data_IF_081179770550
#
_entry.id   IF_081179770550
#
_cell.length_a   1.000
_cell.length_b   1.000
_cell.length_c   1.000
_cell.angle_alpha   90.00
_cell.angle_beta   90.00
_cell.angle_gamma   90.00
#
_symmetry.space_group_name_H-M   'P 1'
#
loop_
_entity.id
_entity.type
_entity.pdbx_description
1 polymer ?
#
# COMPACT_ATOMS: atom_id res chain seq x y z
N UNK A 1 -12.22 8.59 13.34
CA UNK A 1 -11.04 9.54 14.43
C UNK A 1 -10.27 10.08 13.28
N UNK A 2 -10.21 11.38 12.47
CA UNK A 2 -9.35 12.45 12.26
C UNK A 2 -8.31 12.98 12.74
N UNK A 3 -6.59 13.25 12.28
CA UNK A 3 -6.02 13.47 12.50
C UNK A 3 -5.77 14.86 12.38
N UNK A 4 -4.93 15.53 13.31
CA UNK A 4 -5.32 16.66 13.26
C UNK A 4 -3.64 17.62 12.56
N UNK A 5 -2.57 16.79 12.38
CA UNK A 5 -1.30 17.03 11.88
C UNK A 5 -2.04 16.35 9.84
N UNK A 6 -2.25 17.56 9.31
CA UNK A 6 -2.68 17.21 7.91
C UNK A 6 -1.39 17.16 6.94
N UNK A 7 -0.75 16.54 6.24
CA UNK A 7 0.12 16.42 5.26
C UNK A 7 -0.63 17.30 4.09
N UNK A 8 -0.16 18.01 3.35
CA UNK A 8 -0.76 18.58 2.14
C UNK A 8 -0.26 17.53 0.65
N UNK A 9 -0.68 16.91 0.15
CA UNK A 9 -0.44 15.72 -1.33
C UNK A 9 -0.67 16.40 -2.08
N UNK A 10 0.04 15.87 -3.07
CA UNK A 10 0.25 15.94 -4.68
C UNK A 10 0.03 14.93 -5.03
N UNK A 11 -0.61 14.36 -6.23
CA UNK A 11 -0.55 13.04 -6.94
C UNK A 11 1.02 12.70 -7.76
N UNK A 12 1.13 11.22 -6.99
CA UNK A 12 2.52 11.09 -7.66
C UNK A 12 3.80 11.14 -7.24
N UNK A 13 4.23 11.95 -6.16
CA UNK A 13 4.18 12.94 -5.32
C UNK A 13 4.82 12.78 -3.92
N UNK A 14 6.01 12.46 -3.31
CA UNK A 14 6.84 11.96 -1.70
C UNK A 14 5.89 12.49 -0.86
N UNK A 15 5.21 13.44 -1.28
CA UNK A 15 4.21 13.67 0.15
C UNK A 15 2.68 12.25 0.47
N UNK A 16 3.00 11.47 -0.60
CA UNK A 16 1.81 10.57 -0.51
C UNK A 16 2.32 9.62 0.88
N UNK A 17 3.33 9.21 0.76
CA UNK A 17 4.41 8.54 1.46
C UNK A 17 4.27 9.71 2.84
N UNK A 18 4.89 10.73 2.78
CA UNK A 18 4.80 11.51 3.95
C UNK A 18 3.24 11.44 4.63
N UNK A 19 2.17 11.59 3.87
CA UNK A 19 1.08 11.49 4.65
C UNK A 19 0.50 9.91 5.03
N UNK A 20 0.90 9.14 4.05
CA UNK A 20 0.72 7.62 4.94
C UNK A 20 1.56 7.12 6.18
N UNK A 21 2.88 7.67 6.17
CA UNK A 21 3.84 7.72 7.61
C UNK A 21 3.40 8.33 8.50
N UNK A 22 2.79 9.68 8.33
CA UNK A 22 2.01 9.67 9.12
C UNK A 22 0.91 9.63 9.69
N UNK A 23 0.26 9.24 9.07
CA UNK A 23 -1.41 8.18 9.10
C UNK A 23 -1.01 7.13 10.12
N UNK A 24 -0.23 6.46 9.92
CA UNK A 24 0.42 4.87 10.29
C UNK A 24 1.17 5.59 11.77
N UNK A 25 1.94 6.54 12.08
CA UNK A 25 2.58 6.64 13.19
C UNK A 25 1.10 7.03 14.16
N UNK A 26 0.21 8.17 13.92
CA UNK A 26 -1.05 8.08 14.82
C UNK A 26 -1.74 7.28 14.73
N UNK A 27 -1.70 5.71 14.34
CA UNK A 27 -2.65 4.59 14.14
C UNK A 27 -1.77 3.98 15.10
N UNK A 28 -0.66 4.11 15.17
CA UNK A 28 0.33 3.14 15.97
C UNK A 28 0.51 3.30 17.50
N UNK A 29 -0.21 4.21 17.47
CA UNK A 29 0.06 4.89 18.98
C UNK A 29 -1.54 4.22 19.95
N UNK A 30 -1.94 3.87 19.12
CA UNK A 30 -2.95 2.50 20.04
C UNK A 30 -2.17 1.26 20.05
N UNK A 31 -2.12 0.84 21.30
CA UNK A 31 -1.25 -0.59 21.61
C UNK A 31 -2.14 -1.51 21.11
N UNK A 32 -3.36 -1.42 20.89
CA UNK A 32 -4.45 -2.72 20.85
C UNK A 32 -4.11 -2.94 19.39
N UNK A 33 -3.88 -1.84 18.41
CA UNK A 33 -4.05 -2.23 16.80
C UNK A 33 -2.76 -3.36 16.57
N UNK A 34 -2.94 -4.51 16.10
CA UNK A 34 -2.02 -5.46 15.49
C UNK A 34 -1.70 -5.38 14.80
N UNK A 35 -2.78 -4.95 12.93
CA UNK A 35 -2.66 -4.52 11.82
C UNK A 35 -2.90 -3.71 11.39
N UNK A 36 -2.48 -2.56 10.49
CA UNK A 36 -2.88 -1.66 9.64
C UNK A 36 -3.30 -1.61 8.11
N UNK A 37 -4.10 -1.39 7.81
CA UNK A 37 -4.52 -1.41 6.44
C UNK A 37 -4.73 -0.29 5.71
N UNK A 38 -4.09 0.00 5.06
CA UNK A 38 -4.06 1.40 4.02
C UNK A 38 -5.22 1.12 3.01
N UNK A 39 -6.16 1.84 2.94
CA UNK A 39 -7.20 2.08 2.40
C UNK A 39 -7.62 3.54 1.90
N UNK A 40 -8.17 4.02 0.79
CA UNK A 40 -8.54 4.99 -0.12
C UNK A 40 -10.65 5.21 0.78
N UNK A 41 -10.60 6.44 0.80
CA UNK A 41 -12.29 6.59 0.72
C UNK A 41 -13.44 5.99 0.12
N UNK A 42 -12.65 5.72 -1.20
CA UNK A 42 -13.19 5.14 -2.20
C UNK A 42 -13.83 3.21 -1.52
N UNK A 43 -12.97 2.77 -0.99
CA UNK A 43 -12.93 1.32 -0.94
C UNK A 43 -14.14 1.02 -0.45
N UNK A 44 -14.59 0.01 -0.41
CA UNK A 44 -15.72 -0.60 -0.09
C UNK A 44 -15.23 -2.19 0.75
N UNK A 45 -15.94 -2.66 1.72
CA UNK A 45 -15.50 -3.97 2.19
C UNK A 45 -16.50 -5.05 1.63
N UNK A 46 -15.91 -5.90 1.18
CA UNK A 46 -16.76 -6.86 0.32
C UNK A 46 -17.27 -7.99 1.23
N UNK A 47 -16.32 -8.16 2.03
CA UNK A 47 -17.30 -9.21 3.58
C UNK A 47 -17.10 -8.28 4.89
N UNK A 48 -18.06 -8.96 5.64
CA UNK A 48 -18.24 -8.03 7.17
C UNK A 48 -16.69 -8.00 7.58
N UNK A 49 -16.69 -6.87 8.44
CA UNK A 49 -15.33 -6.70 9.44
C UNK A 49 -15.01 -8.39 9.94
N UNK A 50 -15.64 -8.62 10.80
CA UNK A 50 -15.12 -10.26 11.16
C UNK A 50 -14.30 -11.31 10.24
N UNK A 51 -15.12 -11.42 9.07
CA UNK A 51 -14.36 -12.39 8.09
C UNK A 51 -13.25 -11.58 7.74
N UNK A 52 -12.84 -10.62 7.58
CA UNK A 52 -11.75 -9.62 7.08
C UNK A 52 -11.03 -9.80 8.05
N UNK A 53 -11.02 -9.73 9.21
CA UNK A 53 -9.95 -9.57 10.61
C UNK A 53 -9.48 -10.63 10.68
N UNK A 54 -10.61 -11.91 10.77
CA UNK A 54 -10.23 -13.45 10.62
C UNK A 54 -9.49 -13.82 9.59
N UNK A 55 -9.40 -13.38 8.35
CA UNK A 55 -8.28 -13.96 7.31
C UNK A 55 -7.26 -12.92 6.84
N UNK A 56 -6.98 -12.00 7.81
CA UNK A 56 -5.79 -11.24 7.73
C UNK A 56 -4.98 -11.81 9.29
N UNK A 57 -5.76 -11.79 10.18
CA UNK A 57 -5.13 -12.46 11.59
C UNK A 57 -4.84 -14.13 11.47
N UNK A 58 -5.46 -14.78 10.40
CA UNK A 58 -5.32 -16.17 9.61
C UNK A 58 -3.73 -15.82 9.20
N UNK A 59 -3.81 -15.36 8.25
CA UNK A 59 -2.58 -15.16 7.25
C UNK A 59 -0.92 -14.63 8.29
N UNK A 60 -1.78 -14.18 8.75
CA UNK A 60 -0.71 -13.74 10.33
C UNK A 60 1.03 -12.83 9.62
N UNK A 61 0.78 -12.24 8.66
CA UNK A 61 2.02 -11.59 7.82
C UNK A 61 1.54 -10.22 7.07
N UNK A 62 2.46 -9.79 7.20
CA UNK A 62 2.50 -8.36 5.86
C UNK A 62 1.72 -8.82 4.36
N UNK A 63 0.78 -8.47 4.25
CA UNK A 63 -0.02 -8.50 2.60
C UNK A 63 0.13 -7.16 1.41
N UNK A 64 1.21 -7.23 0.72
CA UNK A 64 0.95 -6.75 -0.42
C UNK A 64 1.65 -7.20 -1.34
N UNK A 65 1.02 -6.59 -2.68
CA UNK A 65 0.95 -6.95 -3.86
C UNK A 65 1.92 -6.65 -4.52
N UNK A 66 3.07 -7.35 -5.19
CA UNK A 66 3.98 -6.77 -5.91
C UNK A 66 4.72 -6.83 -7.12
N UNK A 67 5.26 -6.54 -8.00
CA UNK A 67 5.72 -6.89 -9.00
C UNK A 67 7.29 -6.43 -9.49
N UNK A 68 8.16 -6.76 -10.32
CA UNK A 68 9.08 -5.92 -10.80
C UNK A 68 8.33 -5.26 -11.83
N UNK A 69 9.25 -3.71 -11.63
CA UNK A 69 8.94 -2.35 -11.79
C UNK A 69 9.70 -2.10 -13.33
N UNK A 70 9.34 -0.77 -14.16
CA UNK A 70 9.79 -0.88 -15.13
C UNK A 70 10.90 -0.31 -15.10
N UNK A 71 12.02 -0.73 -15.81
CA UNK A 71 13.84 -0.75 -15.44
C UNK A 71 14.16 0.85 -15.22
N UNK A 72 13.39 1.55 -16.10
CA UNK A 72 13.61 3.28 -16.19
C UNK A 72 12.85 3.92 -15.00
N UNK A 73 11.85 3.51 -14.01
CA UNK A 73 11.85 3.98 -12.49
C UNK A 73 12.73 3.98 -11.79
N UNK A 74 13.99 2.95 -11.79
CA UNK A 74 14.96 3.17 -10.93
C UNK A 74 16.01 4.29 -11.12
N UNK A 75 15.88 4.70 -12.28
CA UNK A 75 16.94 5.41 -12.75
C UNK A 75 16.41 6.77 -12.14
N UNK A 76 15.48 7.11 -11.58
CA UNK A 76 15.15 8.44 -10.93
C UNK A 76 14.98 8.37 -9.81
N UNK A 77 15.66 7.78 -8.85
CA UNK A 77 15.67 6.99 -7.37
C UNK A 77 16.85 8.83 -7.08
N UNK A 78 16.65 9.13 -5.88
CA UNK A 78 17.94 9.97 -5.35
C UNK A 78 19.48 9.68 -4.97
N UNK A 79 19.07 8.12 -3.86
CA UNK A 79 20.03 7.54 -3.99
C UNK A 79 19.85 5.46 -4.38
N UNK A 80 20.17 5.80 -5.55
CA UNK A 80 20.18 4.75 -6.19
C UNK A 80 21.03 3.39 -6.15
N UNK A 81 21.88 3.28 -4.90
CA UNK A 81 22.91 2.54 -4.43
C UNK A 81 22.10 2.11 -3.39
N UNK A 82 20.61 2.28 -2.95
CA UNK A 82 20.18 1.89 -1.53
C UNK A 82 19.13 0.46 -2.07
N UNK A 83 19.04 0.54 -3.16
CA UNK A 83 18.36 -0.48 -3.97
C UNK A 83 19.00 -1.78 -4.93
N UNK A 84 18.60 -2.65 -5.43
CA UNK A 84 19.18 -3.20 -6.36
C UNK A 84 18.38 -2.66 -8.04
N UNK A 85 18.87 -2.67 -8.97
CA UNK A 85 18.02 -2.20 -10.65
C UNK A 85 17.16 -3.69 -10.58
N UNK A 86 17.83 -4.72 -10.75
CA UNK A 86 17.62 -5.89 -10.99
C UNK A 86 16.03 -6.25 -10.15
N UNK A 87 16.00 -5.73 -8.84
CA UNK A 87 15.40 -6.18 -7.67
C UNK A 87 14.30 -4.98 -7.23
N UNK A 88 14.02 -4.13 -7.93
CA UNK A 88 13.16 -2.83 -8.20
C UNK A 88 12.01 -2.99 -8.32
N UNK A 89 10.53 -3.03 -7.41
CA UNK A 89 9.28 -3.46 -7.76
C UNK A 89 8.79 -1.87 -7.34
N UNK A 90 7.36 -2.52 -8.05
CA UNK A 90 5.72 -1.85 -8.37
C UNK A 90 5.43 -2.43 -6.92
N UNK A 91 4.58 -1.94 -6.21
CA UNK A 91 3.40 -2.45 -5.22
C UNK A 91 1.85 -1.68 -5.89
N UNK A 92 0.84 -2.60 -5.42
CA UNK A 92 -0.15 -1.97 -5.02
C UNK A 92 -0.53 -0.87 -3.85
N UNK A 93 -0.84 0.30 -3.85
CA UNK A 93 -0.97 1.26 -3.29
C UNK A 93 -1.86 0.68 -1.92
N UNK A 94 -2.52 -0.38 -1.79
CA UNK A 94 -3.16 -1.14 -0.77
C UNK A 94 -2.37 -1.97 -0.01
N UNK A 95 -2.16 -2.42 1.35
CA UNK A 95 -1.32 -3.05 1.78
C UNK A 95 -1.86 -3.44 3.23
N UNK A 96 -1.33 -4.55 3.62
CA UNK A 96 -1.48 -4.67 5.58
C UNK A 96 -0.23 -5.24 5.98
N UNK A 97 0.39 -4.02 6.94
CA UNK A 97 1.18 -4.00 8.03
C UNK A 97 0.85 -4.78 8.71
N UNK A 98 1.63 -5.31 9.54
CA UNK A 98 1.92 -6.13 10.98
C UNK A 98 2.63 -4.93 12.29
N UNK A 99 2.03 -5.17 13.22
CA UNK A 99 2.55 -3.81 14.38
C UNK A 99 4.28 -4.07 14.31
N UNK A 100 4.83 -4.88 14.13
CA UNK A 100 6.16 -5.13 14.10
C UNK A 100 6.63 -4.63 13.00
N UNK A 101 5.95 -4.33 12.02
CA UNK A 101 6.73 -4.15 10.51
C UNK A 101 6.00 -2.80 10.62
N UNK A 102 5.19 -2.11 11.09
CA UNK A 102 4.47 -0.80 11.77
C UNK A 102 5.43 -0.22 12.40
N UNK A 103 6.25 -0.68 13.44
CA UNK A 103 7.33 0.22 14.15
C UNK A 103 8.51 0.08 13.52
N UNK A 104 8.78 -0.75 12.89
CA UNK A 104 9.93 -0.21 11.76
C UNK A 104 10.10 0.70 11.00
N UNK A 105 8.68 0.99 10.66
CA UNK A 105 8.16 2.82 9.39
C UNK A 105 8.20 3.57 10.22
N UNK A 106 7.64 3.57 11.44
CA UNK A 106 7.39 4.37 12.71
C UNK A 106 8.99 5.22 13.40
N UNK A 107 10.03 3.77 13.28
CA UNK A 107 11.55 4.29 13.63
C UNK A 107 12.44 5.11 12.63
N UNK A 108 12.17 4.32 11.19
CA UNK A 108 12.90 4.57 10.42
C UNK A 108 12.20 5.32 8.96
N UNK A 109 13.18 6.33 8.75
CA UNK A 109 12.35 7.13 7.59
C UNK A 109 13.38 6.94 6.30
N UNK A 110 12.52 6.40 5.49
CA UNK A 110 13.70 6.52 4.04
C UNK A 110 13.30 7.09 2.69
N UNK A 111 12.51 8.47 2.80
CA UNK A 111 11.97 8.94 1.74
C UNK A 111 12.93 9.91 0.90
N UNK A 112 13.92 10.35 1.69
CA UNK A 112 15.25 11.07 1.22
C UNK A 112 15.83 10.20 -0.01
N UNK A 113 15.62 8.62 0.25
CA UNK A 113 15.99 7.69 -0.87
C UNK A 113 15.63 7.81 -2.73
N UNK A 114 14.08 8.01 -2.28
CA UNK A 114 13.84 8.34 -3.55
C UNK A 114 13.92 9.66 -3.82
N UNK A 115 13.45 10.71 -3.12
CA UNK A 115 13.72 12.21 -3.05
C UNK A 115 12.76 12.55 -4.35
N UNK A 116 12.51 14.09 -4.19
CA UNK A 116 11.17 15.03 -5.00
C UNK A 116 11.41 14.48 -6.03
N UNK A 117 12.01 14.15 -7.04
CA UNK A 117 11.65 13.90 -8.73
C UNK A 117 11.06 12.54 -9.09
N UNK A 118 11.23 12.00 -7.75
CA UNK A 118 10.47 10.22 -8.17
C UNK A 118 9.41 10.13 -8.43
N UNK A 119 9.00 9.73 -9.66
CA UNK A 119 7.51 10.08 -9.78
C UNK A 119 6.63 8.72 -8.88
N UNK A 120 5.84 8.74 -8.38
CA UNK A 120 4.73 7.85 -7.71
C UNK A 120 5.33 6.65 -6.78
N UNK A 121 5.64 7.53 -5.76
CA UNK A 121 6.70 7.39 -4.87
C UNK A 121 5.95 5.45 -4.07
N UNK A 122 4.58 6.56 -3.75
CA UNK A 122 3.42 5.12 -3.14
C UNK A 122 3.30 3.83 -3.91
N UNK A 123 3.41 3.35 -4.97
CA UNK A 123 3.67 2.52 -5.66
C UNK A 123 4.99 1.87 -5.36
N UNK A 124 5.86 2.48 -4.89
CA UNK A 124 7.40 1.82 -4.66
C UNK A 124 7.84 1.64 -3.54
N UNK A 125 8.03 2.27 -2.54
CA UNK A 125 7.94 2.61 -1.41
C UNK A 125 8.42 1.63 -0.33
N UNK A 126 7.12 1.13 -0.02
CA UNK A 126 7.02 -0.37 1.59
C UNK A 126 7.51 -1.49 0.68
N UNK A 127 7.58 -1.67 -0.83
CA UNK A 127 7.73 -3.12 -1.64
C UNK A 127 9.42 -2.96 -0.78
N UNK A 128 10.04 -2.10 -1.97
CA UNK A 128 11.61 -1.88 -2.22
C UNK A 128 12.51 -2.01 -0.61
N UNK A 129 11.38 -1.48 0.59
CA UNK A 129 12.23 -1.33 1.59
C UNK A 129 12.24 -3.03 2.39
N UNK A 130 10.71 -3.69 2.10
CA UNK A 130 10.80 -5.01 2.58
C UNK A 130 11.61 -5.46 2.15
N UNK A 131 12.46 -6.22 0.70
CA UNK A 131 13.18 -6.70 -0.33
C UNK A 131 14.63 -5.86 0.56
N UNK A 132 14.61 -5.09 0.70
CA UNK A 132 16.18 -4.35 1.18
C UNK A 132 16.18 -4.91 2.43
N UNK A 133 15.23 -4.86 3.74
CA UNK A 133 15.43 -5.02 4.72
C UNK A 133 15.08 -7.14 5.12
N UNK A 134 14.83 -7.36 3.88
CA UNK A 134 13.91 -9.12 4.02
C UNK A 134 12.85 -9.40 5.06
N UNK A 135 12.28 -7.99 5.09
CA UNK A 135 10.84 -8.32 5.67
C UNK A 135 9.94 -9.17 5.02
N UNK A 136 9.23 -10.00 5.65
CA UNK A 136 8.37 -10.99 5.01
C UNK A 136 7.03 -10.34 5.09
N UNK A 137 6.57 -10.70 3.72
CA UNK A 137 5.41 -10.94 3.19
C UNK A 137 4.43 -11.53 2.71
N UNK A 138 3.78 -11.93 2.34
CA UNK A 138 2.62 -11.93 1.03
C UNK A 138 2.56 -11.42 0.09
N UNK A 139 2.59 -12.30 -0.82
CA UNK A 139 2.84 -11.43 -1.93
C UNK A 139 0.76 -11.67 -2.88
N UNK A 140 0.16 -10.79 -2.24
CA UNK A 140 -1.14 -10.64 -2.90
C UNK A 140 -2.37 -9.43 -2.86
N UNK A 141 -3.08 -9.20 -4.01
CA UNK A 141 -3.87 -7.92 -3.36
C UNK A 141 -4.56 -8.07 -2.01
N UNK A 142 -5.16 -7.01 -1.55
CA UNK A 142 -6.04 -7.09 -0.98
C UNK A 142 -7.47 -6.07 -0.82
N UNK A 143 -7.80 -5.62 -2.38
CA UNK A 143 -8.59 -4.73 -3.15
C UNK A 143 -8.51 -5.35 -4.54
N UNK A 144 -9.83 -5.64 -5.22
CA UNK A 144 -10.08 -5.72 -6.30
C UNK A 144 -9.82 -4.50 -7.07
N UNK A 145 -9.73 -4.60 -8.18
CA UNK A 145 -9.26 -3.36 -8.91
C UNK A 145 -9.73 -3.69 -10.07
N UNK A 146 -10.31 -2.98 -11.07
CA UNK A 146 -10.96 -3.96 -11.97
C UNK A 146 -10.19 -3.30 -12.93
N UNK A 147 -8.90 -2.93 -14.03
CA UNK A 147 -8.08 -2.31 -14.84
C UNK A 147 -8.76 -2.38 -15.69
N UNK A 148 -9.04 -3.78 -16.24
CA UNK A 148 -9.36 -4.41 -17.97
C UNK A 148 -10.53 -3.18 -18.37
N UNK A 149 -11.45 -3.08 -17.40
CA UNK A 149 -12.75 -2.03 -18.21
C UNK A 149 -12.52 -0.37 -17.62
N UNK A 150 -11.31 -0.28 -17.03
CA UNK A 150 -11.03 1.31 -16.87
C UNK A 150 -10.45 2.10 -18.22
N UNK A 151 -10.70 3.77 -17.66
CA UNK A 151 -10.23 4.15 -19.11
C UNK A 151 -9.18 5.19 -18.34
N UNK A 152 -8.07 6.22 -19.85
CA UNK A 152 -7.30 6.63 -19.11
C UNK A 152 -6.58 6.86 -18.13
N UNK A 153 -6.20 5.45 -17.37
CA UNK A 153 -5.25 5.11 -16.88
C UNK A 153 -5.89 5.14 -15.53
N UNK A 154 -7.42 5.18 -15.85
CA UNK A 154 -7.72 4.95 -13.94
C UNK A 154 -8.77 3.63 -14.04
N UNK A 155 -8.76 2.71 -13.23
CA UNK A 155 -9.13 1.41 -13.22
C UNK A 155 -11.16 1.92 -13.06
N UNK A 156 -11.85 1.25 -13.80
CA UNK A 156 -13.18 1.08 -13.52
C UNK A 156 -13.39 1.29 -11.97
N UNK A 157 -14.72 2.75 -12.28
CA UNK A 157 -15.48 3.20 -11.07
C UNK A 157 -17.01 2.55 -11.14
N UNK A 158 -17.59 2.33 -10.11
CA UNK A 158 -18.71 1.26 -9.87
C UNK A 158 -19.51 2.40 -8.99
N UNK A 159 -20.30 3.05 -10.06
CA UNK A 159 -21.48 4.10 -9.58
C UNK A 159 -22.38 3.31 -8.40
N UNK A 160 -22.96 2.09 -8.97
CA UNK A 160 -23.81 1.07 -8.80
C UNK A 160 -23.07 -0.08 -8.66
N UNK A 161 -22.98 -1.02 -7.81
CA UNK A 161 -23.06 -2.28 -7.62
C UNK A 161 -24.03 -3.08 -7.63
N UNK A 162 -24.68 -4.30 -8.20
CA UNK A 162 -25.55 -5.43 -8.01
C UNK A 162 -24.91 -6.30 -7.05
N UNK A 163 -25.66 -6.80 -6.56
CA UNK A 163 -25.50 -8.58 -5.82
C UNK A 163 -24.89 -9.30 -6.96
N UNK A 164 -25.10 -9.46 -8.31
CA UNK A 164 -24.41 -10.96 -9.26
C UNK A 164 -23.02 -10.22 -9.30
N UNK A 165 -22.66 -8.99 -9.53
CA UNK A 165 -21.31 -7.86 -9.30
C UNK A 165 -20.65 -8.22 -8.47
N UNK A 166 -21.49 -8.12 -7.02
CA UNK A 166 -20.27 -8.43 -5.87
C UNK A 166 -19.71 -9.90 -5.45
N UNK A 167 -21.25 -11.19 -6.21
CA UNK A 167 -21.10 -11.93 -5.72
C UNK A 167 -20.46 -12.82 -6.63
N UNK A 168 -19.53 -12.08 -7.73
CA UNK A 168 -18.85 -12.98 -8.45
C UNK A 168 -17.47 -12.53 -8.66
N UNK A 169 -17.51 -10.73 -7.53
CA UNK A 169 -16.07 -10.75 -7.30
C UNK A 169 -15.60 -11.30 -5.84
N UNK A 170 -16.41 -11.63 -5.07
CA UNK A 170 -16.09 -12.53 -3.93
C UNK A 170 -16.07 -14.13 -4.16
N UNK A 171 -15.88 -14.45 -4.94
CA UNK A 171 -15.11 -15.85 -5.70
C UNK A 171 -14.02 -15.96 -5.66
N UNK A 172 -13.66 -14.23 -6.22
CA UNK A 172 -11.89 -14.48 -6.45
C UNK A 172 -11.19 -14.03 -5.41
N UNK A 173 -11.93 -12.92 -4.27
CA UNK A 173 -11.18 -12.52 -3.19
C UNK A 173 -12.28 -13.27 -1.85
#
# INVERSE_FOLDING_TARGET
YCIDDIVPTKWGHISLIHATLNLFKEAYEDGENEFFILLSDKCIPLHSLDVIHDKIKSINNNIIEGYLSDPYRYDYLENKAFFSKERFYKQSQFFVLKRHTMRFFVENNFTEVFGEKFSVPDEHYFINIFEKFRISYVNKPIVYVNWKEGCDGHPKQYDVLDDDEVNSIKKDY
#
